data_IF_171585567390
#
_entry.id   IF_171585567390
#
_cell.length_a   1.000
_cell.length_b   1.000
_cell.length_c   1.000
_cell.angle_alpha   90.00
_cell.angle_beta   90.00
_cell.angle_gamma   90.00
#
_symmetry.space_group_name_H-M   'P 1'
#
loop_
_entity.id
_entity.type
_entity.pdbx_description
1 polymer ?
#
# COMPACT_ATOMS: atom_id res chain seq x y z
N UNK A 1 7.71 -7.28 7.96
CA UNK A 1 8.99 -7.84 9.20
C UNK A 1 9.79 -6.01 8.77
N UNK A 2 9.62 -5.17 9.77
CA UNK A 2 10.32 -3.85 9.39
C UNK A 2 11.68 -4.22 10.30
N UNK A 3 13.52 -4.18 9.61
CA UNK A 3 14.18 -3.76 10.09
C UNK A 3 14.35 -3.00 10.99
N UNK A 4 14.88 -2.89 12.17
CA UNK A 4 14.85 -1.59 13.11
C UNK A 4 15.85 -0.71 12.54
N UNK A 5 15.33 0.34 12.45
CA UNK A 5 15.87 1.38 11.65
C UNK A 5 16.27 2.52 12.34
N UNK A 6 16.99 2.48 13.49
CA UNK A 6 17.84 4.16 13.84
C UNK A 6 17.59 4.88 12.85
N UNK A 7 17.12 5.40 12.10
CA UNK A 7 16.87 6.47 11.53
C UNK A 7 17.69 7.82 12.39
N UNK A 8 18.43 8.48 12.42
CA UNK A 8 18.78 9.88 14.29
C UNK A 8 17.28 10.58 14.25
N UNK A 9 16.58 10.41 13.35
CA UNK A 9 15.38 11.19 13.74
C UNK A 9 14.16 10.51 14.03
N UNK A 10 13.66 9.30 13.02
CA UNK A 10 12.54 8.86 13.81
C UNK A 10 12.98 6.91 13.89
N UNK A 11 12.36 6.44 14.76
CA UNK A 11 12.23 5.03 15.10
C UNK A 11 10.72 4.63 14.53
N UNK A 12 11.32 3.54 13.81
CA UNK A 12 10.52 2.24 13.65
C UNK A 12 10.30 0.89 14.62
N UNK A 13 8.91 0.90 15.47
CA UNK A 13 8.83 -0.38 16.00
C UNK A 13 8.02 -1.02 15.63
N UNK A 14 7.68 -2.48 16.17
CA UNK A 14 6.44 -3.23 16.17
C UNK A 14 5.30 -3.12 17.60
N UNK A 15 4.59 -2.93 16.97
CA UNK A 15 3.27 -3.23 18.61
C UNK A 15 3.04 -4.76 18.30
N UNK A 16 2.44 -5.07 17.82
CA UNK A 16 1.50 -6.38 17.41
C UNK A 16 1.08 -6.93 16.41
N UNK A 17 1.39 -8.10 15.87
CA UNK A 17 0.93 -8.36 14.50
C UNK A 17 1.99 -7.44 13.13
N UNK A 18 0.73 -6.94 12.57
CA UNK A 18 0.63 -6.18 11.63
C UNK A 18 0.82 -4.29 12.00
N UNK A 19 0.51 -4.10 13.27
CA UNK A 19 0.56 -2.95 13.77
C UNK A 19 2.04 -2.28 14.34
N UNK A 20 2.50 -1.22 13.60
CA UNK A 20 3.60 -0.86 14.11
C UNK A 20 3.51 0.62 14.31
N UNK A 21 4.18 1.12 14.97
CA UNK A 21 4.53 2.73 14.95
C UNK A 21 6.01 3.38 14.81
N UNK A 22 5.62 4.99 14.31
CA UNK A 22 6.79 5.93 14.02
C UNK A 22 7.14 6.95 15.13
N UNK A 23 8.11 6.78 15.75
CA UNK A 23 8.26 7.85 17.39
C UNK A 23 9.39 8.69 16.71
N UNK A 24 9.23 10.19 16.80
CA UNK A 24 10.55 10.79 16.92
C UNK A 24 11.50 11.44 17.85
N UNK A 25 12.55 10.69 17.94
CA UNK A 25 13.64 10.30 18.19
C UNK A 25 14.46 12.04 18.93
N UNK A 26 15.28 11.85 19.56
CA UNK A 26 16.26 13.28 20.17
C UNK A 26 16.65 14.37 18.96
N UNK A 27 16.77 13.58 17.51
CA UNK A 27 17.27 14.48 16.30
C UNK A 27 15.95 14.67 16.04
N UNK A 28 15.11 14.41 16.09
CA UNK A 28 13.70 15.32 14.94
C UNK A 28 13.70 16.69 14.87
N UNK A 29 13.21 17.07 13.76
CA UNK A 29 13.14 18.22 13.11
C UNK A 29 11.62 18.75 12.97
N UNK A 30 10.82 19.53 13.79
CA UNK A 30 9.56 19.63 13.48
C UNK A 30 9.33 19.79 12.39
N UNK A 31 8.20 19.75 11.53
CA UNK A 31 7.63 19.91 10.17
C UNK A 31 7.10 21.39 10.16
N UNK A 32 8.18 22.90 10.06
CA UNK A 32 7.08 23.82 9.52
C UNK A 32 6.03 23.40 8.74
N UNK A 33 5.46 24.64 8.87
CA UNK A 33 4.03 24.98 7.89
C UNK A 33 4.26 24.92 6.72
N UNK A 34 3.97 23.98 6.27
CA UNK A 34 4.04 23.99 4.59
C UNK A 34 5.09 22.96 3.96
N UNK A 35 5.60 22.72 4.83
CA UNK A 35 6.91 21.55 4.54
C UNK A 35 6.75 19.90 4.01
N UNK A 36 7.71 19.11 3.53
CA UNK A 36 7.44 18.16 3.81
C UNK A 36 8.79 17.27 4.37
N UNK A 37 8.38 16.22 4.99
CA UNK A 37 9.82 15.49 5.55
C UNK A 37 10.09 14.34 4.81
N UNK A 38 11.35 13.92 4.43
CA UNK A 38 11.64 12.74 3.80
C UNK A 38 11.99 11.52 4.71
N UNK A 39 11.46 10.18 4.79
CA UNK A 39 12.13 9.31 5.56
C UNK A 39 12.11 8.22 4.84
N UNK A 40 13.52 7.48 4.66
CA UNK A 40 13.64 6.38 4.41
C UNK A 40 13.60 5.31 5.28
N UNK A 41 12.65 4.34 4.87
CA UNK A 41 12.20 2.87 5.83
C UNK A 41 12.58 1.79 5.13
N UNK A 42 13.68 0.69 5.67
CA UNK A 42 13.99 -0.81 4.89
C UNK A 42 13.19 -1.26 5.67
N UNK A 43 12.69 -2.24 4.64
CA UNK A 43 10.97 -3.75 5.18
C UNK A 43 11.95 -4.98 4.77
N UNK A 44 11.51 -5.68 5.33
CA UNK A 44 12.00 -6.97 4.94
C UNK A 44 11.14 -7.68 4.15
N UNK A 45 11.90 -8.53 2.94
CA UNK A 45 11.31 -8.63 1.76
C UNK A 45 11.19 -7.88 0.55
N UNK A 46 9.94 -7.58 0.00
CA UNK A 46 9.95 -7.54 -0.90
C UNK A 46 8.25 -6.41 -0.83
N UNK A 47 7.51 -5.42 -1.26
CA UNK A 47 6.46 -4.58 -1.64
C UNK A 47 6.59 -4.53 -3.07
N UNK A 48 5.58 -5.39 -3.35
CA UNK A 48 5.46 -5.26 -4.83
C UNK A 48 4.39 -4.96 -5.74
N UNK A 49 3.21 -5.14 -4.71
CA UNK A 49 2.01 -3.95 -4.98
C UNK A 49 1.60 -2.44 -4.26
N UNK A 50 1.10 -1.97 -4.69
CA UNK A 50 0.70 -0.04 -4.23
C UNK A 50 -0.33 -1.03 -3.15
N UNK A 51 -1.16 -2.15 -3.10
CA UNK A 51 -1.72 -2.57 -1.84
C UNK A 51 -0.94 -2.80 -0.66
N UNK A 52 0.29 -3.35 -0.88
CA UNK A 52 1.11 -3.62 0.12
C UNK A 52 1.25 -2.62 1.46
N UNK A 53 1.18 -1.43 0.69
CA UNK A 53 1.41 -0.03 1.78
C UNK A 53 0.12 -0.11 2.56
N UNK A 54 0.08 0.02 3.95
CA UNK A 54 -1.36 -0.51 4.63
C UNK A 54 -2.13 1.34 4.59
N UNK A 55 -3.71 1.05 5.02
CA UNK A 55 -4.12 2.07 4.89
C UNK A 55 -4.46 3.03 6.54
N UNK A 56 -5.42 4.10 6.64
CA UNK A 56 -5.31 4.41 7.54
C UNK A 56 -4.60 4.46 8.81
N UNK A 57 -3.37 5.24 8.70
CA UNK A 57 -2.51 5.55 9.20
C UNK A 57 -3.32 6.50 10.43
N UNK A 58 -2.72 6.59 11.56
CA UNK A 58 -3.18 7.43 12.76
C UNK A 58 -2.13 7.83 13.52
N UNK A 59 -2.18 9.42 13.96
CA UNK A 59 -1.69 9.87 14.60
C UNK A 59 -1.90 10.19 16.03
N UNK A 60 -1.11 9.54 17.27
CA UNK A 60 -1.83 9.87 18.66
C UNK A 60 -1.01 10.66 19.63
N UNK A 61 -1.52 11.06 21.11
CA UNK A 61 -0.76 11.92 21.90
C UNK A 61 -0.36 10.98 23.43
N UNK A 62 0.56 10.78 23.84
CA UNK A 62 0.98 10.94 25.23
C UNK A 62 0.12 12.00 26.32
N UNK A 63 -1.07 12.85 25.67
CA UNK A 63 -1.97 13.41 26.21
C UNK A 63 -3.15 12.84 26.56
N UNK A 64 -3.50 12.11 27.34
CA UNK A 64 -4.86 11.31 27.62
C UNK A 64 -6.28 12.24 26.86
N UNK A 65 -6.45 13.13 27.08
CA UNK A 65 -7.27 14.03 26.75
C UNK A 65 -7.37 14.12 24.80
N UNK A 66 -6.46 13.90 24.31
CA UNK A 66 -6.42 14.06 23.03
C UNK A 66 -6.39 12.42 22.07
N UNK A 67 -7.78 12.68 21.53
CA UNK A 67 -8.28 11.22 20.98
C UNK A 67 -7.10 11.15 19.60
N UNK A 68 -6.74 9.61 19.33
CA UNK A 68 -6.18 9.31 18.08
C UNK A 68 -7.19 10.21 16.68
N UNK A 69 -6.42 9.82 16.09
CA UNK A 69 -6.83 10.96 14.70
C UNK A 69 -6.59 10.05 13.33
N UNK A 70 -7.16 9.56 12.14
CA UNK A 70 -6.49 9.05 10.81
C UNK A 70 -5.99 10.70 9.96
N UNK A 71 -5.05 9.92 9.44
CA UNK A 71 -4.16 10.54 8.65
C UNK A 71 -5.35 10.90 7.37
N UNK A 72 -5.85 11.80 7.11
CA UNK A 72 -6.91 11.93 5.91
C UNK A 72 -6.73 11.96 4.95
N UNK A 73 -5.44 11.36 4.30
CA UNK A 73 -5.05 11.36 2.46
C UNK A 73 -4.82 9.38 2.61
N UNK A 74 -4.81 9.17 4.08
CA UNK A 74 -4.62 6.98 4.01
C UNK A 74 -5.99 7.01 4.30
N UNK A 75 -7.28 7.63 4.27
CA UNK A 75 -8.51 7.06 4.67
C UNK A 75 -9.53 6.74 3.53
N UNK A 76 -9.08 6.28 2.17
CA UNK A 76 -9.44 5.68 1.48
C UNK A 76 -8.35 4.32 0.64
N UNK A 77 -9.63 3.47 0.02
CA UNK A 77 -9.06 2.84 -0.89
C UNK A 77 -8.60 2.98 -1.59
N UNK A 78 -8.28 4.13 -2.58
CA UNK A 78 -8.06 4.37 -3.57
C UNK A 78 -6.49 4.71 -3.81
N UNK A 79 -5.65 4.74 -3.15
CA UNK A 79 -4.45 4.73 -2.20
C UNK A 79 -3.45 5.59 -3.63
N UNK A 80 -4.17 6.82 -3.04
CA UNK A 80 -3.48 7.98 -3.63
C UNK A 80 -2.02 8.00 -3.08
N UNK A 81 -2.29 7.99 -1.83
CA UNK A 81 -1.17 8.20 -0.82
C UNK A 81 -0.14 7.52 -1.44
N UNK A 82 0.07 6.56 -2.24
CA UNK A 82 1.20 5.56 -2.75
C UNK A 82 1.03 5.86 -4.08
N UNK A 83 2.47 6.46 -4.26
CA UNK A 83 3.11 6.57 -5.80
C UNK A 83 2.75 5.32 -6.93
N UNK A 84 2.37 5.47 -8.32
CA UNK A 84 2.66 4.97 -9.10
C UNK A 84 3.82 4.14 -9.38
N UNK A 85 3.40 2.59 -9.61
CA UNK A 85 4.48 1.45 -9.99
C UNK A 85 5.00 1.77 -11.35
N UNK A 86 6.12 2.63 -12.01
CA UNK A 86 6.28 2.67 -13.46
C UNK A 86 7.39 1.91 -13.84
N UNK A 87 8.47 1.51 -12.69
CA UNK A 87 9.60 0.91 -13.21
C UNK A 87 9.58 -0.59 -12.74
N UNK A 88 9.99 -1.59 -14.04
CA UNK A 88 10.28 -2.86 -13.61
C UNK A 88 10.51 -3.45 -12.04
N UNK A 89 11.45 -3.09 -11.34
CA UNK A 89 12.59 -2.74 -10.20
C UNK A 89 11.38 -3.13 -9.07
N UNK A 90 10.02 -2.16 -9.38
CA UNK A 90 9.20 -2.02 -8.63
C UNK A 90 8.28 -3.22 -8.03
N UNK A 91 8.26 -3.83 -9.25
CA UNK A 91 6.70 -5.36 -9.10
C UNK A 91 7.91 -6.55 -9.30
N UNK A 92 9.08 -6.74 -9.86
CA UNK A 92 9.72 -7.84 -9.94
C UNK A 92 10.84 -8.28 -8.20
N UNK A 93 9.95 -9.04 -7.85
CA UNK A 93 10.93 -9.89 -6.92
C UNK A 93 12.74 -10.15 -7.01
N UNK A 94 12.83 -10.46 -7.56
CA UNK A 94 14.47 -10.67 -8.48
C UNK A 94 14.35 -10.92 -9.79
N UNK A 95 15.97 -10.69 -10.04
CA UNK A 95 16.14 -10.53 -11.55
C UNK A 95 15.65 -11.83 -12.61
N UNK A 96 15.59 -12.51 -12.33
CA UNK A 96 14.47 -13.68 -13.37
C UNK A 96 13.08 -13.94 -13.12
N UNK A 97 12.57 -12.81 -11.45
CA UNK A 97 11.13 -12.69 -11.96
C UNK A 97 10.41 -12.47 -13.06
N UNK A 98 9.13 -13.48 -13.42
CA UNK A 98 8.55 -13.76 -15.06
C UNK A 98 7.09 -13.05 -14.71
N UNK A 99 6.78 -12.81 -13.10
CA UNK A 99 5.68 -11.53 -13.01
C UNK A 99 5.30 -10.62 -13.81
N UNK A 100 5.47 -10.28 -14.94
CA UNK A 100 4.70 -8.61 -15.42
C UNK A 100 3.34 -8.43 -15.26
N UNK A 101 2.76 -7.20 -14.67
CA UNK A 101 1.62 -7.03 -14.74
C UNK A 101 1.06 -6.66 -16.45
N UNK A 102 0.72 -7.58 -16.95
CA UNK A 102 -0.25 -7.24 -18.35
C UNK A 102 -0.72 -6.08 -18.48
N UNK A 103 0.10 -5.72 -19.87
CA UNK A 103 -0.57 -4.51 -19.84
C UNK A 103 -2.28 -4.26 -20.68
N UNK A 104 -3.10 -3.86 -20.71
CA UNK A 104 -4.33 -3.94 -21.28
C UNK A 104 -4.48 -5.02 -22.62
N UNK A 105 -3.27 -4.64 -23.40
CA UNK A 105 -3.00 -5.38 -25.09
C UNK A 105 -3.11 -7.03 -24.36
N UNK A 106 -1.54 -7.22 -23.77
CA UNK A 106 -1.52 -8.49 -23.62
C UNK A 106 -2.26 -9.34 -23.02
N UNK A 107 -3.27 -8.65 -22.12
CA UNK A 107 -4.66 -9.19 -21.47
C UNK A 107 -5.29 -9.55 -21.91
N UNK A 108 -5.37 -8.76 -23.38
CA UNK A 108 -6.86 -9.37 -24.30
C UNK A 108 -5.96 -10.32 -25.35
N UNK A 109 -4.93 -9.97 -25.47
CA UNK A 109 -4.29 -11.08 -26.55
C UNK A 109 -4.36 -12.66 -25.76
N UNK A 110 -4.54 -12.79 -24.23
CA UNK A 110 -4.11 -13.98 -23.45
C UNK A 110 -5.64 -14.34 -23.15
N UNK A 111 -6.62 -13.38 -23.27
CA UNK A 111 -8.22 -14.00 -23.00
C UNK A 111 -8.83 -13.87 -24.26
N UNK A 112 -8.22 -14.13 -25.09
CA UNK A 112 -8.93 -14.17 -26.61
C UNK A 112 -10.35 -13.28 -26.91
N UNK A 113 -9.99 -12.04 -25.96
CA UNK A 113 -10.78 -11.07 -26.04
C UNK A 113 -10.90 -10.30 -27.64
N UNK A 114 -12.32 -10.79 -28.27
CA UNK A 114 -12.43 -10.42 -29.44
C UNK A 114 -13.95 -9.46 -28.95
N UNK A 115 -13.15 -8.05 -29.59
CA UNK A 115 -14.62 -6.97 -29.52
C UNK A 115 -15.59 -7.52 -30.36
N UNK A 116 -15.28 -8.56 -31.56
CA UNK A 116 -16.37 -8.16 -32.26
C UNK A 116 -17.86 -9.39 -31.54
N UNK A 117 -17.56 -9.67 -31.07
CA UNK A 117 -18.16 -10.92 -30.54
C UNK A 117 -18.89 -10.77 -29.03
N UNK A 118 -18.87 -9.56 -28.70
CA UNK A 118 -19.32 -9.13 -27.47
C UNK A 118 -21.21 -9.49 -27.66
N UNK A 119 -21.99 -10.38 -27.02
CA UNK A 119 -22.90 -10.66 -26.80
C UNK A 119 -22.99 -10.03 -25.43
N UNK A 120 -24.03 -9.05 -24.36
CA UNK A 120 -24.22 -9.26 -23.36
C UNK A 120 -25.61 -10.21 -22.79
N UNK A 121 -24.96 -11.10 -22.65
CA UNK A 121 -25.83 -11.94 -21.98
C UNK A 121 -26.35 -12.01 -20.70
N UNK A 122 -28.02 -11.29 -20.23
CA UNK A 122 -28.30 -11.42 -19.09
C UNK A 122 -27.86 -12.88 -18.11
N UNK A 123 -26.97 -13.00 -18.00
CA UNK A 123 -26.86 -14.32 -17.17
C UNK A 123 -27.86 -13.98 -15.52
N UNK A 124 -28.48 -14.85 -15.18
CA UNK A 124 -29.33 -14.56 -14.06
C UNK A 124 -29.03 -16.21 -13.62
N UNK A 125 -28.37 -16.42 -12.45
CA UNK A 125 -27.64 -17.15 -11.58
C UNK A 125 -29.02 -17.52 -10.38
N UNK A 126 -29.52 -18.50 -11.11
CA UNK A 126 -30.46 -19.11 -9.31
C UNK A 126 -29.48 -19.87 -9.27
N UNK A 127 -28.58 -19.92 -7.79
CA UNK A 127 -28.45 -21.09 -6.85
C UNK A 127 -29.82 -21.09 -6.50
N UNK A 128 -29.60 -22.84 -6.33
CA UNK A 128 -31.10 -23.69 -5.85
C UNK A 128 -29.93 -24.26 -4.16
N UNK A 129 -30.86 -23.33 -3.41
CA UNK A 129 -31.07 -23.81 -2.13
C UNK A 129 -31.08 -25.24 -1.80
N UNK A 130 -30.06 -26.05 -1.71
CA UNK A 130 -30.54 -27.53 -1.32
C UNK A 130 -31.18 -27.17 0.10
N UNK A 131 -32.57 -27.86 0.40
CA UNK A 131 -32.93 -27.58 1.77
C UNK A 131 -32.80 -29.15 2.45
#
# INVERSE_FOLDING_TARGET
>A
MTKELDVEQIRVGMVQGDLYFLEPMSGFKPLPSGSAGNYSIVVSFWAVQRTDFMLFWYVTSANANVQPRVVRSTSSFDLEYVTDFDDVRQWNRWRGDRDNPFTPRERAERLAYDEKNVVCILVIIYTQLNG
#
